data_IF_157483681569
#
_entry.id   IF_157483681569
#
_cell.length_a   1.000
_cell.length_b   1.000
_cell.length_c   1.000
_cell.angle_alpha   90.00
_cell.angle_beta   90.00
_cell.angle_gamma   90.00
#
_symmetry.space_group_name_H-M   'P 1'
#
loop_
_entity.id
_entity.type
_entity.pdbx_description
1 polymer ?
#
# COMPACT_ATOMS: atom_id res chain seq x y z
N UNK A 1 -7.09 4.68 21.75
CA UNK A 1 -7.34 4.27 20.16
C UNK A 1 -8.34 2.52 21.28
N UNK A 2 -9.37 2.51 21.37
CA UNK A 2 -10.41 0.76 21.71
C UNK A 2 -9.54 -0.23 20.56
N UNK A 3 -9.52 -1.52 21.23
CA UNK A 3 -9.08 -2.14 19.98
C UNK A 3 -10.42 -2.96 19.33
N UNK A 4 -11.90 -2.57 19.99
CA UNK A 4 -13.32 -2.39 18.82
C UNK A 4 -13.06 -1.71 18.26
N UNK A 5 -12.41 -0.27 18.14
CA UNK A 5 -12.11 0.92 17.33
C UNK A 5 -11.24 0.52 16.52
N UNK A 6 -10.30 -0.06 16.59
CA UNK A 6 -9.17 -0.33 15.75
C UNK A 6 -9.18 -1.50 14.57
N UNK A 7 -10.60 -2.12 15.04
CA UNK A 7 -10.98 -2.99 14.49
C UNK A 7 -12.17 -2.58 13.45
N UNK A 8 -12.51 -2.04 13.67
CA UNK A 8 -13.69 -0.75 12.95
C UNK A 8 -12.52 0.18 12.18
N UNK A 9 -11.94 0.80 12.07
CA UNK A 9 -11.03 1.49 11.24
C UNK A 9 -10.28 0.27 10.36
N UNK A 10 -9.86 -1.19 10.87
CA UNK A 10 -9.45 -1.82 9.86
C UNK A 10 -10.06 -2.63 8.58
N UNK A 11 -11.36 -3.01 9.20
CA UNK A 11 -12.72 -3.10 8.21
C UNK A 11 -12.62 -2.19 7.60
N UNK A 12 -13.44 -0.87 7.87
CA UNK A 12 -13.51 0.12 7.38
C UNK A 12 -12.64 0.26 6.30
N UNK A 13 -11.44 0.49 6.26
CA UNK A 13 -10.05 0.77 5.63
C UNK A 13 -10.42 -0.07 4.22
N UNK A 14 -10.48 -1.10 4.42
CA UNK A 14 -10.39 -2.46 3.43
C UNK A 14 -11.71 -2.36 2.45
N UNK A 15 -13.16 -2.14 3.28
CA UNK A 15 -14.37 -2.18 2.83
C UNK A 15 -14.27 -1.17 1.87
N UNK A 16 -13.88 0.37 2.04
CA UNK A 16 -13.81 1.26 1.17
C UNK A 16 -12.46 1.32 -0.26
N UNK A 17 -11.34 0.55 0.21
CA UNK A 17 -10.74 -0.11 -1.12
C UNK A 17 -11.42 -1.06 -1.81
N UNK A 18 -11.59 -2.03 -1.50
CA UNK A 18 -12.52 -2.91 -2.12
C UNK A 18 -13.88 -2.64 -2.47
N UNK A 19 -14.95 -1.17 -2.09
CA UNK A 19 -15.84 -1.55 -2.57
C UNK A 19 -15.58 -0.50 -4.07
N UNK A 20 -14.56 0.42 -4.21
CA UNK A 20 -14.10 1.12 -5.89
C UNK A 20 -13.60 -0.19 -6.89
N UNK A 21 -13.84 -1.16 -6.52
CA UNK A 21 -13.28 -2.48 -7.96
C UNK A 21 -14.18 -2.36 -8.41
N UNK A 22 -15.48 -2.65 -8.25
CA UNK A 22 -16.44 -2.62 -9.14
C UNK A 22 -16.70 -1.40 -9.90
N UNK A 23 -16.02 -0.37 -9.80
CA UNK A 23 -15.57 1.20 -11.25
C UNK A 23 -14.84 0.49 -12.07
N UNK A 24 -13.64 -0.57 -11.07
CA UNK A 24 -12.31 0.03 -12.02
C UNK A 24 -12.16 -1.06 -13.44
N UNK A 25 -13.56 -2.05 -13.18
CA UNK A 25 -13.66 -2.72 -14.68
C UNK A 25 -12.80 -4.28 -14.82
N UNK A 26 -13.60 -5.32 -15.06
CA UNK A 26 -12.96 -6.43 -15.11
C UNK A 26 -11.84 -6.69 -15.79
N UNK A 27 -11.70 -5.57 -17.15
CA UNK A 27 -10.83 -6.19 -18.15
C UNK A 27 -9.37 -5.10 -17.61
N UNK A 28 -9.63 -4.01 -17.30
CA UNK A 28 -8.27 -3.24 -16.08
C UNK A 28 -7.62 -4.11 -15.13
N UNK A 29 -8.59 -4.89 -14.24
CA UNK A 29 -8.81 -5.59 -13.24
C UNK A 29 -8.02 -7.35 -14.13
N UNK A 30 -8.10 -7.66 -14.86
CA UNK A 30 -7.31 -9.01 -15.56
C UNK A 30 -5.65 -8.25 -16.13
N UNK A 31 -5.83 -7.13 -16.65
CA UNK A 31 -4.96 -6.20 -16.76
C UNK A 31 -3.44 -6.26 -16.05
N UNK A 32 -4.08 -5.52 -14.76
CA UNK A 32 -2.81 -5.07 -13.89
C UNK A 32 -3.20 -5.98 -13.03
N UNK A 33 -3.87 -6.61 -12.48
CA UNK A 33 -3.88 -7.64 -11.62
C UNK A 33 -2.43 -8.33 -11.53
N UNK A 34 -1.76 -9.12 -11.84
CA UNK A 34 -0.58 -9.88 -11.75
C UNK A 34 0.73 -8.91 -11.38
N UNK A 35 0.72 -7.95 -12.03
CA UNK A 35 1.84 -6.94 -11.36
C UNK A 35 1.81 -6.85 -9.95
N UNK A 36 0.16 -6.48 -9.47
CA UNK A 36 -0.65 -5.40 -8.12
C UNK A 36 0.04 -6.74 -6.81
N UNK A 37 -0.47 -8.13 -7.95
CA UNK A 37 -0.38 -8.89 -7.02
C UNK A 37 1.13 -9.45 -6.26
N UNK A 38 2.35 -9.49 -7.42
CA UNK A 38 3.89 -9.26 -7.81
C UNK A 38 4.27 -8.34 -6.54
N UNK A 39 3.85 -7.02 -6.65
CA UNK A 39 3.75 -6.20 -5.54
C UNK A 39 3.71 -6.62 -4.30
N UNK A 40 2.16 -6.82 -3.89
CA UNK A 40 1.55 -7.62 -3.21
C UNK A 40 2.30 -8.11 -2.03
N UNK A 41 3.13 -9.58 -2.77
CA UNK A 41 3.74 -10.39 -2.12
C UNK A 41 5.50 -9.71 -1.54
N UNK A 42 5.87 -9.32 -2.36
CA UNK A 42 7.31 -8.23 -2.18
C UNK A 42 6.68 -7.41 -0.88
N UNK A 43 5.33 -6.60 -1.03
CA UNK A 43 5.01 -5.82 0.28
C UNK A 43 4.74 -6.50 1.63
N UNK A 44 4.45 -7.76 1.50
CA UNK A 44 4.10 -8.60 2.21
C UNK A 44 5.25 -8.95 3.06
N UNK A 45 6.18 -9.84 2.15
CA UNK A 45 7.68 -10.10 3.35
C UNK A 45 8.58 -8.92 3.50
N UNK A 46 8.31 -7.66 3.19
CA UNK A 46 9.04 -6.38 3.34
C UNK A 46 8.47 -6.10 4.78
N UNK A 47 7.08 -6.06 4.99
CA UNK A 47 6.40 -5.43 6.15
C UNK A 47 6.87 -6.34 6.85
N UNK A 48 6.67 -7.98 7.03
CA UNK A 48 7.29 -9.16 8.20
C UNK A 48 8.62 -8.24 8.50
N UNK A 49 9.53 -8.31 7.84
CA UNK A 49 10.83 -8.07 8.26
C UNK A 49 10.65 -6.38 8.55
N UNK A 50 9.69 -5.59 8.24
CA UNK A 50 9.77 -4.19 9.27
C UNK A 50 9.10 -4.04 10.61
N UNK A 51 8.12 -5.03 10.80
CA UNK A 51 7.42 -5.27 11.54
C UNK A 51 8.63 -6.39 13.03
N UNK A 52 9.50 -7.00 12.44
CA UNK A 52 10.31 -7.42 12.99
C UNK A 52 11.43 -6.91 13.90
N UNK A 53 11.85 -5.80 12.60
CA UNK A 53 12.78 -4.71 13.32
C UNK A 53 12.13 -3.58 13.48
N UNK A 54 11.07 -3.94 14.33
CA UNK A 54 10.39 -2.22 14.63
C UNK A 54 10.60 -0.59 14.13
N UNK A 55 10.09 -0.95 12.56
CA UNK A 55 10.10 0.42 12.12
C UNK A 55 9.45 0.97 12.45
N UNK A 56 7.79 0.38 12.65
CA UNK A 56 6.82 0.95 13.07
C UNK A 56 6.06 0.00 14.00
N UNK A 57 5.29 0.63 15.12
CA UNK A 57 4.71 -0.20 15.98
C UNK A 57 3.14 0.46 16.00
N UNK A 58 2.23 -0.83 16.29
CA UNK A 58 0.80 -0.30 15.93
C UNK A 58 0.61 -0.33 17.97
N UNK A 59 -0.27 0.83 18.68
CA UNK A 59 -0.41 0.90 19.74
C UNK A 59 -1.38 -0.19 20.61
N UNK A 60 -2.34 -0.56 19.53
CA UNK A 60 -3.09 -2.35 20.05
C UNK A 60 -2.48 -3.68 19.57
N UNK A 61 -2.40 -4.72 20.32
CA UNK A 61 -1.88 -5.32 20.14
C UNK A 61 -0.30 -5.44 19.00
N UNK A 62 0.80 -4.62 19.21
CA UNK A 62 1.83 -4.76 18.77
C UNK A 62 2.32 -5.94 18.05
N UNK A 63 2.07 -6.97 18.44
CA UNK A 63 2.13 -8.35 17.89
C UNK A 63 1.55 -8.54 16.83
N UNK A 64 0.10 -8.26 16.55
CA UNK A 64 -0.91 -8.97 16.05
C UNK A 64 -0.79 -8.40 14.18
N UNK A 65 -0.58 -9.20 13.40
CA UNK A 65 0.00 -8.82 11.79
C UNK A 65 -1.60 -8.38 11.21
N UNK A 66 -2.66 -9.31 11.88
CA UNK A 66 -3.96 -9.46 11.31
C UNK A 66 -4.59 -8.19 11.96
N UNK A 67 -4.28 -7.22 12.60
CA UNK A 67 -4.73 -6.49 13.36
C UNK A 67 -4.34 -5.03 12.95
N UNK A 68 -3.03 -5.13 12.50
CA UNK A 68 -2.19 -4.58 12.55
C UNK A 68 -2.06 -3.86 10.96
N UNK A 69 -0.86 -4.33 10.48
CA UNK A 69 -0.43 -4.08 9.16
C UNK A 69 -1.02 -4.35 7.82
N UNK A 70 -1.98 -5.78 7.79
CA UNK A 70 -2.43 -6.95 7.06
C UNK A 70 -3.53 -5.70 6.29
N UNK A 71 -4.34 -5.04 6.78
CA UNK A 71 -5.36 -3.96 6.63
C UNK A 71 -4.87 -3.43 5.67
N UNK A 72 -3.70 -3.04 5.66
CA UNK A 72 -3.32 -1.74 4.75
C UNK A 72 -2.44 -2.75 3.96
N UNK A 73 -2.25 -3.44 3.68
CA UNK A 73 -2.06 -4.60 2.38
C UNK A 73 -2.67 -4.55 1.41
N UNK A 74 -3.78 -5.33 2.20
CA UNK A 74 -5.24 -6.29 1.51
C UNK A 74 -6.12 -5.11 1.00
N UNK A 75 -6.44 -3.75 1.49
CA UNK A 75 -7.41 -2.43 1.08
C UNK A 75 -5.99 -1.63 0.75
N UNK A 76 -5.89 -0.69 1.10
CA UNK A 76 -5.30 0.57 0.39
C UNK A 76 -3.56 0.32 -0.21
N UNK A 77 -2.83 -0.34 -0.35
CA UNK A 77 -1.81 -0.65 -0.73
C UNK A 77 -2.54 -1.81 -2.34
N UNK A 78 -3.02 -2.96 -2.47
CA UNK A 78 -3.19 -3.68 -3.28
C UNK A 78 -4.04 -2.92 -4.15
N UNK A 79 -5.15 -2.39 -3.54
CA UNK A 79 -6.42 -1.65 -4.49
C UNK A 79 -5.87 -0.22 -5.00
N UNK A 80 -4.83 0.47 -4.79
CA UNK A 80 -4.54 1.74 -4.77
C UNK A 80 -3.29 1.07 -5.90
N UNK A 81 -2.42 0.33 -5.83
CA UNK A 81 -1.39 -0.09 -6.80
C UNK A 81 -2.05 -0.16 -8.41
N UNK A 82 -3.45 -0.81 -7.75
CA UNK A 82 -4.35 -1.33 -9.13
C UNK A 82 -4.72 -0.03 -10.02
N UNK A 83 -5.47 1.25 -9.13
CA UNK A 83 -6.21 2.00 -9.43
C UNK A 83 -4.74 3.46 -10.34
N UNK A 84 -3.59 2.99 -9.00
CA UNK A 84 -2.29 4.14 -10.04
C UNK A 84 -1.99 3.82 -11.48
N UNK A 85 -1.79 2.22 -11.89
CA UNK A 85 -1.61 1.66 -12.74
C UNK A 85 -2.51 1.76 -13.73
N UNK A 86 -3.75 1.82 -13.29
CA UNK A 86 -5.20 2.10 -14.60
C UNK A 86 -4.74 3.76 -15.13
N UNK A 87 -4.80 4.62 -14.28
CA UNK A 87 -4.48 5.92 -14.60
C UNK A 87 -3.18 6.78 -15.01
N UNK A 88 -2.11 5.81 -14.92
CA UNK A 88 -1.04 6.48 -15.35
C UNK A 88 0.10 5.76 -15.73
N UNK A 89 -0.35 4.35 -16.03
CA UNK A 89 0.60 2.99 -17.27
C UNK A 89 0.49 3.97 -18.08
N UNK A 90 2.00 3.72 -18.81
CA UNK A 90 2.50 4.13 -20.68
C UNK A 90 2.89 5.52 -20.59
N UNK A 91 2.84 5.99 -19.40
CA UNK A 91 3.05 7.44 -18.89
C UNK A 91 3.82 7.41 -17.62
N UNK A 92 4.95 6.84 -17.73
CA UNK A 92 5.81 6.94 -16.41
C UNK A 92 6.05 8.05 -15.92
N UNK A 93 6.30 9.38 -15.95
CA UNK A 93 6.36 10.59 -15.46
C UNK A 93 5.07 10.93 -15.11
N UNK A 94 3.82 10.42 -14.95
CA UNK A 94 2.96 10.37 -14.33
C UNK A 94 2.80 9.48 -13.59
N UNK A 95 3.36 8.26 -13.88
CA UNK A 95 3.11 6.98 -12.52
C UNK A 95 4.29 7.48 -11.25
N UNK A 96 5.27 8.18 -11.54
CA UNK A 96 6.15 8.31 -10.69
C UNK A 96 5.56 9.69 -9.73
N UNK A 97 4.93 10.61 -10.88
CA UNK A 97 4.76 12.28 -9.63
C UNK A 97 3.37 11.54 -9.12
N UNK A 98 2.39 11.35 -9.71
CA UNK A 98 1.08 10.16 -8.67
C UNK A 98 2.06 9.53 -7.69
N UNK A 99 2.77 8.05 -7.68
CA UNK A 99 3.34 7.62 -6.22
C UNK A 99 4.10 8.48 -5.78
N UNK A 100 4.49 9.50 -5.82
CA UNK A 100 5.47 10.33 -4.71
C UNK A 100 4.27 11.53 -4.58
N UNK A 101 2.92 11.40 -4.94
CA UNK A 101 1.83 12.38 -4.27
C UNK A 101 1.33 11.74 -2.96
N UNK A 102 1.11 10.05 -2.87
CA UNK A 102 0.32 9.56 -2.47
C UNK A 102 1.34 8.86 -1.40
N UNK A 103 2.42 8.60 -1.65
CA UNK A 103 3.18 8.20 -0.48
C UNK A 103 3.81 9.38 0.04
N UNK A 104 3.79 10.59 -0.41
CA UNK A 104 3.94 11.63 0.58
C UNK A 104 3.00 11.93 1.69
N UNK A 105 1.70 11.70 1.13
CA UNK A 105 0.87 11.76 2.16
C UNK A 105 0.63 10.95 2.98
N UNK A 106 0.93 9.63 2.70
CA UNK A 106 0.87 8.24 3.44
C UNK A 106 2.11 8.24 4.38
N UNK A 107 3.05 9.08 4.28
CA UNK A 107 4.61 8.81 4.91
C UNK A 107 4.40 10.20 5.70
N UNK A 108 4.11 11.36 5.75
CA UNK A 108 3.47 12.59 6.51
C UNK A 108 2.31 12.81 7.13
N UNK A 109 1.22 13.10 6.39
CA UNK A 109 0.11 13.77 7.28
C UNK A 109 -0.76 12.31 7.56
N UNK A 110 -0.85 11.68 7.13
CA UNK A 110 -1.77 9.93 7.44
C UNK A 110 -0.84 9.39 8.60
N UNK A 111 0.72 9.62 8.38
CA UNK A 111 1.34 9.17 9.88
C UNK A 111 1.23 9.76 11.31
N UNK A 112 1.16 11.30 10.43
CA UNK A 112 0.72 11.93 11.93
C UNK A 112 -0.36 12.02 12.28
N UNK A 113 -1.17 11.82 11.49
CA UNK A 113 -2.93 11.52 12.17
C UNK A 113 -3.03 10.15 12.80
N UNK A 114 -2.33 9.20 12.43
CA UNK A 114 -2.52 7.87 13.24
C UNK A 114 -1.41 7.90 14.20
N UNK A 115 -0.78 8.72 14.46
CA UNK A 115 -0.12 8.67 15.76
C UNK A 115 -0.69 9.74 16.80
N UNK A 116 -1.42 10.69 16.58
CA UNK A 116 -2.57 11.42 16.95
C UNK A 116 -3.66 10.42 17.82
N UNK A 117 -4.11 9.90 17.08
CA UNK A 117 -5.10 8.84 17.29
C UNK A 117 -4.94 7.67 17.45
N UNK A 118 -3.51 7.27 18.54
CA UNK A 118 -2.80 5.75 18.66
C UNK A 118 -3.27 4.84 18.06
N UNK A 119 -3.10 5.31 17.09
CA UNK A 119 -3.40 3.75 15.47
C UNK A 119 -1.77 3.12 15.80
N UNK A 120 -1.14 3.53 15.12
CA UNK A 120 -0.08 3.30 14.94
C UNK A 120 1.32 4.48 14.74
N UNK A 121 2.59 4.47 15.52
CA UNK A 121 3.38 5.46 14.98
C UNK A 121 4.82 4.38 14.34
N UNK A 122 5.44 5.36 13.81
CA UNK A 122 7.25 5.12 13.18
C UNK A 122 8.21 4.79 14.53
N UNK A 123 8.87 4.45 14.44
CA UNK A 123 9.61 4.11 15.39
C UNK A 123 11.14 4.39 14.96
N UNK A 124 11.97 3.41 13.83
CA UNK A 124 13.02 3.49 13.68
C UNK A 124 12.99 3.92 12.07
N UNK A 125 11.88 4.27 11.39
CA UNK A 125 12.03 5.34 10.18
C UNK A 125 11.48 6.67 10.34
N UNK A 126 12.32 7.40 9.96
CA UNK A 126 11.22 8.88 9.88
C UNK A 126 10.08 9.16 9.00
N UNK A 127 10.12 10.31 8.38
CA UNK A 127 8.67 10.23 7.18
C UNK A 127 9.12 10.58 6.25
N UNK A 128 10.64 10.86 5.64
CA UNK A 128 11.17 10.37 4.55
C UNK A 128 11.85 9.00 4.50
N UNK A 129 12.49 8.19 5.37
CA UNK A 129 13.05 6.79 5.10
C UNK A 129 11.54 6.06 5.10
N UNK A 130 10.15 6.83 5.43
CA UNK A 130 8.89 5.49 5.01
C UNK A 130 8.62 6.22 3.56
N UNK A 131 8.55 7.30 3.02
CA UNK A 131 8.55 7.66 1.88
C UNK A 131 9.43 7.18 1.04
N UNK A 132 10.75 7.04 1.26
CA UNK A 132 11.03 6.30 0.49
C UNK A 132 10.86 4.43 0.66
N UNK A 133 10.98 4.09 1.14
CA UNK A 133 10.08 3.28 1.52
C UNK A 133 8.92 2.13 0.63
N UNK A 134 8.26 3.22 0.43
CA UNK A 134 7.16 2.91 -0.66
C UNK A 134 7.10 3.29 -1.54
N UNK A 135 8.25 4.61 -1.71
CA UNK A 135 8.25 5.23 -3.40
C UNK A 135 8.90 3.85 -4.45
N UNK A 136 10.28 2.99 -3.33
CA UNK A 136 11.31 2.33 -3.91
C UNK A 136 10.49 1.26 -4.46
N UNK A 137 9.02 1.33 -4.35
CA UNK A 137 8.01 -0.09 -4.90
C UNK A 137 7.67 0.27 -6.18
N UNK A 138 7.05 1.58 -5.73
CA UNK A 138 6.41 2.17 -7.50
C UNK A 138 7.25 1.55 -8.81
N UNK A 139 8.53 1.61 -8.60
CA UNK A 139 9.52 1.40 -9.50
C UNK A 139 9.60 0.25 -10.09
N UNK A 140 9.40 -0.91 -8.88
CA UNK A 140 9.28 -2.30 -9.33
C UNK A 140 7.93 -2.57 -9.74
N UNK A 141 6.60 -1.97 -9.26
CA UNK A 141 4.96 -2.43 -9.83
C UNK A 141 5.33 -1.87 -11.05
N UNK A 142 5.82 -0.43 -11.93
CA UNK A 142 5.98 -0.70 -13.60
C UNK A 142 6.68 -1.51 -13.89
N UNK A 143 7.94 -1.47 -12.99
CA UNK A 143 9.11 -2.96 -14.02
C UNK A 143 8.17 -4.00 -14.29
N UNK A 144 7.13 -4.51 -13.17
CA UNK A 144 6.38 -5.80 -13.23
C UNK A 144 5.36 -5.73 -14.31
N UNK A 145 4.41 -4.55 -14.24
CA UNK A 145 3.95 -4.30 -15.27
C UNK A 145 4.01 -4.42 -17.16
N UNK A 146 5.16 -3.56 -17.01
CA UNK A 146 6.15 -3.46 -18.26
C UNK A 146 6.20 -5.10 -18.34
N UNK A 147 7.10 -5.90 -17.74
CA UNK A 147 7.45 -7.29 -17.99
C UNK A 147 6.10 -8.47 -18.32
N UNK A 148 4.91 -8.16 -17.86
CA UNK A 148 3.85 -8.68 -18.16
C UNK A 148 3.31 -8.70 -19.67
N UNK A 149 3.44 -7.02 -19.71
CA UNK A 149 2.61 -6.39 -20.70
C UNK A 149 3.71 -6.91 -22.18
N UNK A 150 4.79 -6.66 -22.17
CA UNK A 150 5.70 -7.31 -23.18
C UNK A 150 5.53 -9.16 -23.38
N UNK A 151 5.54 -9.70 -21.90
CA UNK A 151 5.41 -11.20 -22.39
C UNK A 151 3.87 -11.46 -23.27
N UNK A 152 3.18 -10.66 -22.75
CA UNK A 152 1.67 -10.64 -23.94
C UNK A 152 2.11 -10.93 -25.23
N UNK A 153 2.57 -9.99 -25.52
CA UNK A 153 3.06 -9.12 -27.20
C UNK A 153 3.74 -9.87 -27.83
N UNK A 154 4.33 -10.65 -27.19
CA UNK A 154 5.37 -12.23 -27.77
C UNK A 154 4.63 -13.49 -27.87
#
# INVERSE_FOLDING_TARGET
MTIKIQRLVNVTIVLLSWLTLPFFGLRNTKRFLPASFCIFLIEFITTLIGKKRKWWVFYNKPKAFLFGEFPYLIGPFFVGSLWILKWTYGNFKMFILLNAIVDAFFASPIAKFAKKIKHYKLVRLNGFQFFLYYFSKAFLLYWFQYLFENKKNN
#
